data_IF_207024575498
#
_entry.id   IF_207024575498
#
_cell.length_a   1.000
_cell.length_b   1.000
_cell.length_c   1.000
_cell.angle_alpha   90.00
_cell.angle_beta   90.00
_cell.angle_gamma   90.00
#
_symmetry.space_group_name_H-M   'P 1'
#
loop_
_entity.id
_entity.type
_entity.pdbx_description
1 polymer ?
#
# COMPACT_ATOMS: atom_id res chain seq x y z
N UNK A 1 -8.88 -33.63 -3.17
CA UNK A 1 -9.42 -33.11 -4.26
C UNK A 1 -9.30 -31.92 -4.34
N UNK A 2 -8.76 -30.66 -5.03
CA UNK A 2 -8.72 -29.34 -4.23
C UNK A 2 -10.31 -28.79 -4.37
N UNK A 3 -10.75 -28.76 -3.70
CA UNK A 3 -12.16 -27.66 -3.56
C UNK A 3 -12.38 -26.78 -4.75
N UNK A 4 -12.72 -26.87 -5.84
CA UNK A 4 -13.35 -25.72 -6.96
C UNK A 4 -13.52 -24.25 -5.93
N UNK A 5 -14.23 -24.22 -5.11
CA UNK A 5 -14.72 -22.88 -4.70
C UNK A 5 -13.04 -22.22 -4.13
N UNK A 6 -11.96 -22.50 -3.75
CA UNK A 6 -11.01 -22.01 -3.10
C UNK A 6 -10.49 -21.72 -4.14
N UNK A 7 -10.06 -22.34 -5.36
CA UNK A 7 -9.53 -22.19 -6.24
C UNK A 7 -10.18 -20.82 -7.68
N UNK A 8 -11.48 -20.87 -7.41
CA UNK A 8 -12.24 -19.82 -7.97
C UNK A 8 -12.06 -18.25 -6.98
N UNK A 9 -12.12 -18.58 -6.01
CA UNK A 9 -11.44 -17.68 -4.93
C UNK A 9 -10.50 -16.73 -5.69
N UNK A 10 -9.47 -17.67 -5.20
CA UNK A 10 -8.22 -17.33 -5.64
C UNK A 10 -7.78 -16.64 -7.02
N UNK A 11 -8.40 -16.99 -7.92
CA UNK A 11 -8.71 -16.79 -9.67
C UNK A 11 -9.18 -15.49 -9.55
N UNK A 12 -10.14 -15.06 -8.64
CA UNK A 12 -11.00 -13.98 -8.55
C UNK A 12 -10.13 -12.40 -7.77
N UNK A 13 -9.72 -13.32 -7.06
CA UNK A 13 -8.43 -12.75 -6.08
C UNK A 13 -7.76 -12.16 -6.73
N UNK A 14 -6.98 -12.47 -7.42
CA UNK A 14 -5.84 -11.87 -8.34
C UNK A 14 -6.23 -11.13 -9.94
N UNK A 15 -7.52 -11.75 -10.10
CA UNK A 15 -7.83 -10.69 -11.38
C UNK A 15 -8.09 -9.60 -10.59
N UNK A 16 -8.87 -9.40 -9.49
CA UNK A 16 -8.87 -8.18 -9.05
C UNK A 16 -7.92 -7.52 -8.29
N UNK A 17 -6.99 -7.78 -8.27
CA UNK A 17 -5.56 -7.24 -7.36
C UNK A 17 -5.05 -6.58 -8.56
N UNK A 18 -5.15 -7.25 -10.00
CA UNK A 18 -4.31 -6.98 -11.06
C UNK A 18 -5.27 -5.86 -11.39
N UNK A 19 -6.64 -5.76 -11.26
CA UNK A 19 -6.93 -4.68 -12.14
C UNK A 19 -7.05 -3.10 -11.19
N UNK A 20 -6.82 -3.60 -9.70
CA UNK A 20 -6.91 -2.35 -9.09
C UNK A 20 -5.66 -1.44 -9.28
N UNK A 21 -5.94 0.01 -9.41
CA UNK A 21 -5.12 0.94 -9.56
C UNK A 21 -4.49 2.10 -8.68
N UNK A 22 -5.67 1.94 -7.50
CA UNK A 22 -5.30 2.87 -6.38
C UNK A 22 -4.95 2.04 -5.31
N UNK A 23 -4.78 2.18 -4.31
CA UNK A 23 -4.39 1.52 -3.05
C UNK A 23 -5.41 1.51 -2.01
N UNK A 24 -6.47 2.34 -2.68
CA UNK A 24 -8.05 2.61 -2.31
C UNK A 24 -9.23 1.21 -2.73
N UNK A 25 -8.62 0.89 -3.95
CA UNK A 25 -9.02 -0.13 -4.81
C UNK A 25 -8.50 -1.54 -4.01
N UNK A 26 -7.47 -1.22 -3.90
CA UNK A 26 -6.77 -2.94 -3.29
C UNK A 26 -7.05 -2.69 -1.95
N UNK A 27 -7.61 -1.97 -0.80
CA UNK A 27 -8.21 -2.02 0.38
C UNK A 27 -9.98 -2.77 -0.12
N UNK A 28 -10.72 -1.98 -0.86
CA UNK A 28 -11.72 -2.82 -1.37
C UNK A 28 -11.72 -4.34 -1.60
N UNK A 29 -10.34 -4.73 -2.53
CA UNK A 29 -10.36 -6.24 -2.28
C UNK A 29 -9.90 -6.86 -1.56
N UNK A 30 -9.18 -6.14 -0.28
CA UNK A 30 -8.83 -7.19 0.66
C UNK A 30 -10.02 -7.20 1.50
N UNK A 31 -11.00 -5.99 1.40
CA UNK A 31 -12.08 -6.48 2.30
C UNK A 31 -12.89 -7.44 1.97
N UNK A 32 -13.04 -7.11 0.41
CA UNK A 32 -14.30 -8.35 -0.31
C UNK A 32 -13.70 -9.87 -0.16
N UNK A 33 -12.25 -9.92 0.32
CA UNK A 33 -11.81 -11.49 -0.09
C UNK A 33 -11.71 -11.97 1.20
N UNK A 34 -10.66 -10.82 2.34
CA UNK A 34 -10.46 -11.18 3.39
C UNK A 34 -11.16 -10.95 4.51
N UNK A 35 -12.09 -9.69 4.57
CA UNK A 35 -12.90 -9.40 5.28
C UNK A 35 -13.00 -9.68 6.53
N UNK A 36 -14.22 -9.65 7.21
CA UNK A 36 -15.34 -10.28 7.90
C UNK A 36 -16.30 -10.52 7.83
N UNK A 37 -16.75 -10.18 6.25
CA UNK A 37 -17.87 -11.02 5.33
C UNK A 37 -17.00 -11.32 4.86
N UNK A 38 -16.09 -11.62 4.09
CA UNK A 38 -15.38 -12.16 2.74
C UNK A 38 -15.33 -13.53 2.41
N UNK A 39 -15.65 -13.81 1.14
CA UNK A 39 -16.14 -14.70 0.60
C UNK A 39 -14.90 -16.13 1.21
N UNK A 40 -13.89 -16.11 2.17
CA UNK A 40 -12.86 -16.92 2.08
C UNK A 40 -13.29 -16.72 3.77
N UNK A 41 -13.66 -15.79 4.52
CA UNK A 41 -13.60 -16.14 5.86
C UNK A 41 -15.48 -16.63 5.82
N UNK A 42 -16.29 -16.34 4.80
CA UNK A 42 -17.49 -17.12 4.79
C UNK A 42 -17.10 -18.50 4.78
N UNK A 43 -16.33 -18.83 3.42
CA UNK A 43 -15.73 -20.50 3.61
C UNK A 43 -15.38 -21.22 4.82
N UNK A 44 -14.64 -20.34 5.20
CA UNK A 44 -13.76 -20.81 6.93
C UNK A 44 -15.52 -20.76 7.44
N UNK A 45 -16.00 -20.25 7.83
CA UNK A 45 -16.96 -20.06 9.30
C UNK A 45 -17.84 -21.55 7.81
N UNK A 46 -18.28 -21.94 6.82
CA UNK A 46 -18.80 -22.89 7.10
C UNK A 46 -18.29 -24.10 6.47
N UNK A 47 -17.22 -24.32 7.33
CA UNK A 47 -16.62 -25.46 7.39
C UNK A 47 -17.07 -26.44 8.32
N UNK A 48 -17.25 -26.50 9.68
CA UNK A 48 -18.29 -26.82 10.46
C UNK A 48 -19.39 -27.51 9.56
N UNK A 49 -20.07 -27.48 8.69
CA UNK A 49 -20.84 -28.38 8.35
C UNK A 49 -20.53 -29.10 7.22
N UNK A 50 -18.80 -29.24 7.05
CA UNK A 50 -18.37 -30.68 6.30
C UNK A 50 -17.95 -31.65 7.15
N UNK A 51 -17.92 -32.93 6.40
CA UNK A 51 -17.36 -34.22 6.87
C UNK A 51 -15.99 -33.78 7.53
N UNK A 52 -15.71 -34.62 8.73
CA UNK A 52 -14.58 -34.44 9.42
C UNK A 52 -13.42 -35.25 8.72
N UNK A 53 -13.73 -36.18 8.10
CA UNK A 53 -12.39 -36.38 7.37
C UNK A 53 -11.74 -35.18 6.26
N UNK A 54 -13.07 -34.29 5.71
CA UNK A 54 -12.33 -33.22 4.33
C UNK A 54 -11.89 -31.79 5.68
N UNK A 55 -12.54 -31.70 6.51
CA UNK A 55 -12.22 -30.35 7.26
C UNK A 55 -10.62 -29.96 7.19
N UNK A 56 -9.38 -30.77 7.77
CA UNK A 56 -8.19 -30.32 7.25
C UNK A 56 -7.55 -30.22 6.26
N UNK A 57 -7.95 -30.64 5.33
CA UNK A 57 -7.95 -30.35 3.72
C UNK A 57 -7.72 -29.10 3.31
N UNK A 58 -9.73 -28.81 3.54
CA UNK A 58 -10.00 -27.75 3.28
C UNK A 58 -9.51 -26.61 4.17
N UNK A 59 -9.19 -26.81 5.30
CA UNK A 59 -9.04 -25.98 6.23
C UNK A 59 -7.49 -25.56 5.31
N UNK A 60 -6.72 -25.92 5.54
CA UNK A 60 -4.82 -25.91 4.59
C UNK A 60 -5.11 -25.22 3.55
N UNK A 61 -5.97 -25.85 2.71
CA UNK A 61 -6.02 -25.01 1.41
C UNK A 61 -6.31 -23.58 1.74
N UNK A 62 -7.51 -23.44 2.31
CA UNK A 62 -8.12 -22.32 2.65
C UNK A 62 -7.01 -21.59 3.07
N UNK A 63 -6.57 -21.85 4.77
CA UNK A 63 -5.17 -20.94 4.57
C UNK A 63 -4.00 -20.35 3.84
N UNK A 64 -3.60 -21.64 2.85
CA UNK A 64 -3.04 -21.02 1.85
C UNK A 64 -3.17 -20.25 1.13
N UNK A 65 -4.25 -20.48 0.46
CA UNK A 65 -4.91 -19.59 -0.37
C UNK A 65 -4.84 -17.82 0.52
N UNK A 66 -5.55 -18.02 1.86
CA UNK A 66 -5.10 -16.43 2.47
C UNK A 66 -3.93 -16.16 2.34
N UNK A 67 -2.68 -16.82 2.67
CA UNK A 67 -1.52 -16.34 2.46
C UNK A 67 -1.28 -15.61 0.96
N UNK A 68 -1.65 -16.68 0.13
CA UNK A 68 -1.37 -16.24 -1.25
C UNK A 68 -1.92 -14.64 -1.67
N UNK A 69 -3.65 -14.87 -1.32
CA UNK A 69 -4.12 -13.16 -1.80
C UNK A 69 -3.45 -12.16 -0.83
N UNK A 70 -2.95 -12.83 0.47
CA UNK A 70 -2.14 -11.56 1.11
C UNK A 70 -0.94 -11.19 0.92
N UNK A 71 -0.20 -11.97 -0.07
CA UNK A 71 1.23 -11.75 -0.85
C UNK A 71 0.85 -10.60 -1.75
N UNK A 72 0.16 -11.46 -2.38
CA UNK A 72 -0.44 -10.72 -3.98
C UNK A 72 -0.88 -8.88 -3.33
N UNK A 73 -1.67 -8.88 -2.54
CA UNK A 73 -2.10 -7.42 -1.96
C UNK A 73 -1.45 -7.17 -1.49
N UNK A 74 -0.15 -7.14 -0.89
CA UNK A 74 0.46 -6.10 -0.03
C UNK A 74 1.92 -6.26 -1.51
N UNK A 75 2.41 -6.75 -2.41
CA UNK A 75 3.12 -6.51 -3.30
C UNK A 75 2.67 -5.63 -4.28
N UNK A 76 1.27 -5.50 -4.63
CA UNK A 76 0.94 -4.85 -5.60
C UNK A 76 0.64 -3.39 -4.97
N UNK A 77 -0.20 -2.92 -3.06
CA UNK A 77 0.12 -2.14 -2.53
C UNK A 77 1.36 -1.78 -2.34
N UNK A 78 2.64 -2.06 -2.24
CA UNK A 78 4.10 -1.71 -2.15
C UNK A 78 4.41 -0.68 -3.31
N UNK A 79 3.87 -1.35 -4.58
CA UNK A 79 4.06 -1.05 -5.91
C UNK A 79 2.91 0.55 -6.15
N UNK A 80 2.16 0.76 -5.39
CA UNK A 80 1.38 1.38 -6.14
C UNK A 80 1.45 2.45 -5.25
N UNK A 81 1.99 2.12 -3.77
CA UNK A 81 2.44 3.71 -2.93
C UNK A 81 3.32 4.25 -3.63
N UNK A 82 4.50 3.28 -4.10
CA UNK A 82 5.72 3.74 -4.48
C UNK A 82 6.00 4.74 -5.71
N UNK A 83 5.06 4.68 -6.55
CA UNK A 83 4.24 5.33 -7.71
C UNK A 83 3.68 6.59 -7.20
N UNK A 84 2.63 6.79 -6.14
CA UNK A 84 1.77 7.36 -5.42
C UNK A 84 2.90 8.68 -4.85
N UNK A 85 3.50 8.10 -3.83
CA UNK A 85 4.94 8.88 -3.74
C UNK A 85 5.67 9.09 -4.31
N UNK A 86 5.73 8.65 -5.55
CA UNK A 86 7.03 9.75 -6.36
C UNK A 86 6.47 10.55 -7.21
N UNK A 87 5.11 10.33 -7.66
CA UNK A 87 3.92 11.29 -8.23
C UNK A 87 4.34 12.61 -7.22
N UNK A 88 3.50 12.25 -5.83
CA UNK A 88 4.02 13.54 -5.12
C UNK A 88 5.04 13.98 -4.66
N UNK A 89 6.05 13.40 -4.64
CA UNK A 89 7.44 13.90 -4.48
C UNK A 89 7.46 15.26 -5.84
N UNK A 90 7.65 14.42 -6.56
CA UNK A 90 7.58 14.99 -7.83
C UNK A 90 6.56 16.64 -8.20
N UNK A 91 5.22 16.58 -7.70
CA UNK A 91 4.88 17.77 -7.34
C UNK A 91 5.17 18.76 -6.42
N UNK A 92 5.84 18.65 -5.65
CA UNK A 92 6.60 19.01 -4.33
C UNK A 92 7.83 19.23 -4.62
N UNK A 93 8.57 19.35 -5.91
CA UNK A 93 9.77 19.87 -6.25
C UNK A 93 9.95 21.24 -5.94
N UNK A 94 10.32 21.88 -5.29
CA UNK A 94 10.73 23.78 -4.86
C UNK A 94 11.79 23.48 -5.54
N UNK A 95 12.11 25.30 -6.16
CA UNK A 95 13.57 25.09 -6.30
C UNK A 95 14.32 25.48 -5.58
N UNK A 96 15.85 24.55 -5.12
CA UNK A 96 16.36 25.30 -4.21
C UNK A 96 17.52 26.46 -4.50
N UNK A 97 17.88 26.58 -5.65
CA UNK A 97 18.46 27.84 -6.45
C UNK A 97 17.49 29.17 -5.97
N UNK A 98 16.52 29.06 -5.75
CA UNK A 98 15.86 30.52 -5.33
C UNK A 98 16.55 30.56 -4.29
N UNK A 99 16.76 32.34 -4.53
CA UNK A 99 17.23 33.09 -3.11
C UNK A 99 16.16 33.27 -2.09
N UNK A 100 16.01 32.69 -0.89
CA UNK A 100 15.19 32.57 0.48
C UNK A 100 14.92 33.73 0.49
N UNK A 101 14.26 34.00 1.63
CA UNK A 101 13.57 35.22 1.85
C UNK A 101 15.43 35.75 2.97
N UNK A 102 15.84 37.06 2.83
CA UNK A 102 17.32 37.78 3.04
C UNK A 102 16.50 38.89 4.09
N UNK A 103 17.24 39.06 5.34
CA UNK A 103 17.07 40.50 6.03
C UNK A 103 18.19 40.60 5.21
N UNK A 104 18.14 42.16 5.28
CA UNK A 104 19.03 43.10 4.45
C UNK A 104 20.03 43.14 5.46
N UNK A 105 21.51 42.63 5.99
CA UNK A 105 22.34 43.35 6.67
C UNK A 105 22.63 45.05 6.38
N UNK A 106 22.42 45.45 7.89
CA UNK A 106 22.95 47.17 8.26
C UNK A 106 24.26 47.24 7.29
N UNK A 107 24.95 48.46 6.86
CA UNK A 107 26.49 48.98 6.90
C UNK A 107 26.82 49.28 7.51
N UNK A 108 28.30 49.11 8.07
CA UNK A 108 29.00 50.44 9.26
C UNK A 108 28.94 52.11 7.76
N UNK A 109 28.58 52.74 8.98
CA UNK A 109 28.96 54.06 8.33
C UNK A 109 30.37 54.12 7.45
N UNK A 110 30.67 55.24 6.60
CA UNK A 110 31.72 55.18 6.03
C UNK A 110 33.47 55.68 7.34
N UNK A 111 32.96 56.58 7.69
CA UNK A 111 33.62 57.01 8.82
C UNK A 111 34.21 56.17 9.95
N UNK A 112 33.35 54.99 10.38
CA UNK A 112 33.54 54.11 11.20
C UNK A 112 35.08 53.28 10.49
N UNK A 113 34.50 52.96 9.43
CA UNK A 113 35.30 51.90 8.33
C UNK A 113 36.55 52.53 8.27
N UNK A 114 36.71 53.60 7.74
CA UNK A 114 38.33 54.33 7.84
C UNK A 114 38.57 54.32 8.91
N UNK A 115 38.07 54.65 10.18
CA UNK A 115 38.64 54.22 11.35
C UNK A 115 39.38 53.05 11.97
N UNK A 116 38.78 51.93 11.56
CA UNK A 116 39.24 50.72 12.38
C UNK A 116 39.60 50.08 11.01
N UNK A 117 39.86 50.41 9.76
CA UNK A 117 41.20 50.47 9.58
C UNK A 117 42.83 50.82 8.93
N UNK A 118 42.59 51.90 10.24
CA UNK A 118 44.03 52.64 10.65
C UNK A 118 44.98 51.81 11.79
#
# INVERSE_FOLDING_TARGET
MADKRVRAILKGAREEVERAATSRDLEQVRVKYLGKRGLLTQLLRSMPALPPAERPVVGREANEAKAEIEAALAERLAAVEKVERRARLAADVVDLTLPGRRVVPGSLHPLTRTLDEI
#
